data_IF_022009499163
#
_entry.id   IF_022009499163
#
_cell.length_a   1.000
_cell.length_b   1.000
_cell.length_c   1.000
_cell.angle_alpha   90.00
_cell.angle_beta   90.00
_cell.angle_gamma   90.00
#
_symmetry.space_group_name_H-M   'P 1'
#
loop_
_entity.id
_entity.type
_entity.pdbx_description
1 polymer ?
#
# COMPACT_ATOMS: atom_id res chain seq x y z
N UNK A 1 -13.99 -40.21 26.61
CA UNK A 1 -13.27 -40.45 25.24
C UNK A 1 -12.24 -40.05 25.70
N UNK A 2 -10.51 -40.97 25.45
CA UNK A 2 -9.74 -40.52 26.02
C UNK A 2 -9.39 -39.63 25.18
N UNK A 3 -8.56 -38.32 25.47
CA UNK A 3 -8.35 -37.26 24.31
C UNK A 3 -6.78 -38.42 23.55
N UNK A 4 -7.00 -37.86 21.83
CA UNK A 4 -5.67 -38.53 21.32
C UNK A 4 -4.22 -37.44 21.89
N UNK A 5 -3.22 -38.15 21.91
CA UNK A 5 -1.79 -37.81 22.02
C UNK A 5 -1.99 -36.77 20.84
N UNK A 6 -0.87 -35.25 21.72
CA UNK A 6 -1.54 -34.42 20.62
C UNK A 6 -0.20 -34.43 19.55
N UNK A 7 1.23 -35.21 19.75
CA UNK A 7 2.11 -35.70 19.13
C UNK A 7 0.97 -36.13 18.12
N UNK A 8 0.65 -37.23 18.23
CA UNK A 8 -0.18 -38.09 16.67
C UNK A 8 -1.24 -37.35 16.11
N UNK A 9 -1.91 -36.04 16.92
CA UNK A 9 -2.84 -35.04 15.83
C UNK A 9 -1.76 -34.45 15.33
N UNK A 10 -0.91 -33.68 15.78
CA UNK A 10 0.22 -33.22 14.32
C UNK A 10 0.87 -34.10 13.87
N UNK A 11 0.89 -35.87 13.85
CA UNK A 11 1.85 -36.58 13.03
C UNK A 11 3.32 -36.29 13.21
N UNK A 12 3.64 -36.28 14.56
CA UNK A 12 4.98 -36.38 14.68
C UNK A 12 5.28 -37.38 15.82
N UNK A 13 6.31 -37.75 15.83
CA UNK A 13 7.04 -38.58 17.32
C UNK A 13 7.46 -37.57 18.73
N UNK A 14 7.04 -38.46 19.58
CA UNK A 14 7.80 -37.53 20.92
C UNK A 14 9.42 -37.37 20.48
N UNK A 15 9.64 -36.23 21.04
CA UNK A 15 10.72 -35.82 20.98
C UNK A 15 11.45 -35.01 19.10
N UNK A 16 10.14 -34.87 18.75
CA UNK A 16 10.22 -33.74 17.53
C UNK A 16 10.83 -32.28 17.81
N UNK A 17 11.34 -31.92 17.13
CA UNK A 17 11.85 -30.21 17.16
C UNK A 17 11.21 -29.04 17.01
N UNK A 18 11.17 -28.04 17.75
CA UNK A 18 10.01 -26.89 17.61
C UNK A 18 9.96 -26.54 15.93
N UNK A 19 10.95 -26.69 15.26
CA UNK A 19 10.72 -26.42 14.01
C UNK A 19 9.76 -27.48 13.45
N UNK A 20 9.63 -28.71 13.59
CA UNK A 20 9.20 -29.92 13.19
C UNK A 20 7.38 -29.62 13.69
N UNK A 21 7.36 -28.91 14.83
CA UNK A 21 5.88 -29.12 15.60
C UNK A 21 5.46 -27.74 14.80
N UNK A 22 5.89 -26.94 14.24
CA UNK A 22 5.66 -25.44 13.59
C UNK A 22 5.00 -25.51 12.51
N UNK A 23 6.40 -26.57 11.65
CA UNK A 23 5.63 -27.07 10.14
C UNK A 23 4.28 -28.11 10.12
N UNK A 24 4.40 -29.18 11.15
CA UNK A 24 3.54 -30.04 11.27
C UNK A 24 2.30 -29.45 10.72
N UNK A 25 2.03 -28.21 12.38
CA UNK A 25 0.84 -27.03 12.40
C UNK A 25 1.00 -26.94 11.33
N UNK A 26 1.45 -25.89 11.01
CA UNK A 26 1.13 -24.97 9.43
C UNK A 26 0.36 -26.03 8.31
N UNK A 27 0.66 -27.21 8.12
CA UNK A 27 0.25 -28.10 6.67
C UNK A 27 -1.08 -28.27 7.32
N UNK A 28 -1.48 -28.88 8.89
CA UNK A 28 -2.47 -29.17 9.50
C UNK A 28 -3.43 -27.83 8.84
N UNK A 29 -3.38 -26.47 9.50
CA UNK A 29 -3.76 -25.62 9.25
C UNK A 29 -4.51 -25.07 7.97
N UNK A 30 -3.14 -25.23 6.54
CA UNK A 30 -3.58 -25.09 5.84
C UNK A 30 -4.53 -25.86 5.20
N UNK A 31 -4.23 -27.07 5.63
CA UNK A 31 -5.38 -28.62 5.21
C UNK A 31 -6.39 -28.32 5.41
N UNK A 32 -6.98 -27.51 6.77
CA UNK A 32 -8.04 -28.37 7.34
C UNK A 32 -8.97 -26.68 7.34
N UNK A 33 -8.48 -25.74 6.96
CA UNK A 33 -8.81 -23.94 7.10
C UNK A 33 -10.29 -23.64 6.51
N UNK A 34 -11.22 -23.06 7.61
CA UNK A 34 -12.41 -23.58 7.65
C UNK A 34 -12.85 -22.65 6.28
N UNK A 35 -11.80 -21.91 5.11
CA UNK A 35 -11.90 -21.09 3.65
C UNK A 35 -11.60 -22.08 2.89
N UNK A 36 -10.74 -23.12 3.05
CA UNK A 36 -10.82 -23.77 2.26
C UNK A 36 -11.80 -25.40 2.25
N UNK A 37 -12.23 -25.50 3.65
CA UNK A 37 -13.17 -26.40 3.71
C UNK A 37 -14.51 -25.68 4.43
N UNK A 38 -15.16 -25.00 3.60
CA UNK A 38 -16.98 -24.60 4.15
C UNK A 38 -17.98 -25.66 4.42
N UNK A 39 -18.56 -26.01 5.42
CA UNK A 39 -19.38 -26.55 5.75
C UNK A 39 -18.78 -27.83 6.20
N UNK A 40 -17.71 -28.30 6.29
CA UNK A 40 -17.37 -29.38 6.79
C UNK A 40 -16.91 -29.90 8.42
N UNK A 41 -17.65 -29.77 8.98
CA UNK A 41 -17.54 -30.50 10.69
C UNK A 41 -16.41 -31.14 11.29
N UNK A 42 -15.76 -32.05 10.38
CA UNK A 42 -14.71 -32.73 10.64
C UNK A 42 -13.51 -31.98 10.26
N UNK A 43 -13.02 -31.11 9.30
CA UNK A 43 -12.05 -30.61 9.06
C UNK A 43 -12.15 -29.26 10.02
N UNK A 44 -13.26 -28.97 10.63
CA UNK A 44 -13.01 -28.04 11.79
C UNK A 44 -12.89 -28.57 12.97
N UNK A 45 -12.83 -29.74 13.43
CA UNK A 45 -12.65 -30.62 14.34
C UNK A 45 -11.71 -30.77 14.44
N UNK A 46 -10.59 -31.31 12.92
CA UNK A 46 -9.29 -31.68 13.10
C UNK A 46 -8.79 -30.14 12.76
N UNK A 47 -8.85 -28.78 12.29
CA UNK A 47 -8.42 -27.91 12.73
C UNK A 47 -8.30 -27.43 14.24
N UNK A 48 -8.97 -27.49 15.14
CA UNK A 48 -9.46 -27.31 16.61
C UNK A 48 -8.48 -28.12 17.36
N UNK A 49 -8.35 -29.58 16.87
CA UNK A 49 -7.22 -30.47 17.60
C UNK A 49 -6.09 -30.19 17.49
N UNK A 50 -5.54 -29.75 15.96
CA UNK A 50 -4.20 -29.72 15.58
C UNK A 50 -3.72 -27.96 16.40
N UNK A 51 -4.70 -27.20 16.60
CA UNK A 51 -4.66 -26.30 17.08
C UNK A 51 -4.38 -26.08 18.64
N UNK A 52 -5.38 -26.77 19.70
CA UNK A 52 -4.90 -27.36 21.07
C UNK A 52 -3.55 -27.83 21.17
N UNK A 53 -3.26 -28.75 20.23
CA UNK A 53 -1.90 -29.56 20.01
C UNK A 53 -0.57 -28.55 20.20
N UNK A 54 -0.62 -27.25 18.91
CA UNK A 54 -0.05 -26.63 19.22
C UNK A 54 0.64 -25.63 19.49
N UNK A 55 -0.74 -25.21 21.00
CA UNK A 55 -0.73 -24.45 22.12
C UNK A 55 0.25 -25.12 23.03
N UNK A 56 0.00 -26.38 23.32
CA UNK A 56 0.61 -27.03 24.26
C UNK A 56 2.20 -27.78 23.78
N UNK A 57 2.51 -28.31 22.52
CA UNK A 57 3.96 -28.55 21.70
C UNK A 57 4.55 -27.33 21.79
N UNK A 58 3.87 -26.15 21.11
CA UNK A 58 4.79 -25.05 20.79
C UNK A 58 5.59 -24.28 22.08
N UNK A 59 4.75 -24.57 23.08
CA UNK A 59 5.44 -23.91 24.28
C UNK A 59 6.39 -24.87 25.05
N UNK A 60 7.85 -24.39 25.15
CA UNK A 60 8.60 -25.39 25.97
C UNK A 60 8.07 -25.54 27.15
N UNK A 61 7.36 -24.87 28.63
CA UNK A 61 7.27 -25.56 29.54
C UNK A 61 6.08 -26.28 29.53
N UNK A 62 5.06 -25.87 28.82
CA UNK A 62 3.60 -26.85 28.16
C UNK A 62 4.36 -27.96 27.91
N UNK A 63 5.12 -28.08 27.30
CA UNK A 63 5.79 -29.21 26.44
C UNK A 63 5.91 -30.08 27.45
N UNK A 64 7.09 -29.48 28.21
CA UNK A 64 7.49 -30.49 29.37
C UNK A 64 6.64 -31.12 30.14
N UNK A 65 5.29 -30.31 30.59
CA UNK A 65 4.51 -30.69 31.70
C UNK A 65 3.69 -31.76 30.81
N UNK A 66 3.14 -31.37 29.55
CA UNK A 66 2.21 -32.74 28.82
C UNK A 66 3.41 -33.49 28.99
N UNK A 67 4.85 -33.75 28.37
CA UNK A 67 5.37 -34.83 28.10
C UNK A 67 5.71 -36.00 29.20
N UNK A 68 5.56 -35.28 30.94
CA UNK A 68 5.61 -35.65 31.92
C UNK A 68 4.32 -36.07 32.79
N UNK A 69 2.96 -35.91 32.56
CA UNK A 69 1.78 -35.63 32.92
C UNK A 69 0.97 -36.16 31.75
N UNK A 70 1.03 -36.13 30.68
CA UNK A 70 0.45 -36.28 29.56
C UNK A 70 -1.14 -35.20 29.85
N UNK A 71 -2.24 -35.85 29.07
CA UNK A 71 -3.28 -35.09 29.68
C UNK A 71 -4.14 -34.43 30.81
N UNK A 72 -3.33 -35.61 31.89
CA UNK A 72 -4.37 -35.26 33.04
C UNK A 72 -2.92 -34.00 33.63
N UNK A 73 -2.19 -34.00 33.29
CA UNK A 73 -0.98 -32.91 33.64
C UNK A 73 -1.73 -31.23 33.39
N UNK A 74 -2.41 -31.39 31.97
CA UNK A 74 -2.92 -29.85 31.84
C UNK A 74 -4.45 -29.68 31.98
N UNK A 75 -5.05 -30.54 33.13
CA UNK A 75 -5.82 -30.27 33.78
C UNK A 75 -7.06 -29.30 34.87
N UNK A 76 -5.76 -28.73 35.43
CA UNK A 76 -6.75 -27.76 36.15
C UNK A 76 -6.04 -26.32 35.93
N UNK A 77 -5.69 -25.57 34.78
CA UNK A 77 -5.36 -24.43 34.30
C UNK A 77 -5.60 -24.24 32.91
N UNK A 78 -6.48 -25.62 32.33
CA UNK A 78 -6.63 -25.62 30.87
C UNK A 78 -8.30 -25.64 30.65
N UNK A 79 -8.79 -25.02 29.73
CA UNK A 79 -9.88 -24.60 28.88
C UNK A 79 -10.92 -26.02 29.61
N UNK A 80 -11.54 -25.26 30.51
CA UNK A 80 -12.87 -25.45 31.19
C UNK A 80 -13.87 -25.05 30.81
N UNK A 81 -14.83 -25.19 29.93
CA UNK A 81 -16.05 -24.82 29.63
C UNK A 81 -16.66 -23.52 30.01
N UNK A 82 -16.64 -23.14 28.67
CA UNK A 82 -17.61 -22.11 28.17
C UNK A 82 -16.89 -21.33 26.75
N UNK A 83 -18.00 -21.35 25.88
CA UNK A 83 -17.79 -20.95 24.06
C UNK A 83 -17.46 -20.00 24.10
N UNK A 84 -15.61 -20.20 23.59
CA UNK A 84 -14.89 -19.20 23.10
C UNK A 84 -15.70 -19.55 21.77
N UNK A 85 -15.96 -17.95 21.22
CA UNK A 85 -16.64 -17.90 19.98
C UNK A 85 -15.13 -17.98 18.89
N UNK A 86 -15.46 -18.45 17.57
CA UNK A 86 -14.13 -18.61 16.80
C UNK A 86 -13.68 -17.30 16.32
N UNK A 87 -14.32 -16.55 16.02
CA UNK A 87 -13.55 -15.20 16.26
C UNK A 87 -12.75 -14.78 17.46
N UNK A 88 -12.81 -15.23 18.72
CA UNK A 88 -11.88 -14.75 19.62
C UNK A 88 -10.67 -15.53 19.79
N UNK A 89 -10.73 -17.01 19.05
CA UNK A 89 -9.42 -17.55 18.81
C UNK A 89 -8.41 -17.28 17.58
N UNK A 90 -9.33 -16.98 16.68
CA UNK A 90 -8.73 -15.66 15.62
C UNK A 90 -8.50 -14.39 15.85
N UNK A 91 -8.73 -14.07 16.51
CA UNK A 91 -8.05 -12.32 17.20
C UNK A 91 -6.97 -12.62 17.58
N UNK A 92 -6.67 -13.36 18.92
CA UNK A 92 -5.60 -14.46 19.82
C UNK A 92 -4.60 -14.86 18.18
N UNK A 93 -4.75 -15.29 17.16
CA UNK A 93 -4.13 -15.76 16.28
C UNK A 93 -3.76 -14.84 15.51
N UNK A 94 -4.02 -13.72 15.54
CA UNK A 94 -3.78 -12.78 14.36
C UNK A 94 -2.85 -11.95 14.73
N UNK A 95 -2.81 -11.95 15.78
CA UNK A 95 -1.67 -10.99 16.34
C UNK A 95 -0.30 -11.40 16.78
N UNK A 96 -0.18 -13.00 16.46
CA UNK A 96 0.68 -14.33 16.79
C UNK A 96 1.32 -14.24 15.59
N UNK A 97 0.51 -14.27 14.27
CA UNK A 97 1.06 -14.82 13.47
C UNK A 97 0.88 -13.72 11.95
N UNK A 98 0.73 -12.37 12.43
CA UNK A 98 0.04 -11.19 11.52
C UNK A 98 1.54 -10.07 11.80
N UNK A 99 2.41 -10.68 13.04
CA UNK A 99 3.44 -9.56 12.89
C UNK A 99 4.78 -10.14 13.53
N UNK A 100 5.75 -10.23 12.80
CA UNK A 100 6.93 -10.66 13.12
C UNK A 100 7.49 -10.68 14.74
N UNK A 101 7.78 -11.40 15.24
CA UNK A 101 8.74 -11.53 16.22
C UNK A 101 8.95 -10.74 17.23
N UNK A 102 8.33 -11.09 19.00
CA UNK A 102 9.11 -10.86 19.95
C UNK A 102 7.71 -11.34 21.14
N UNK A 103 8.04 -12.27 21.42
CA UNK A 103 7.66 -13.11 23.12
C UNK A 103 8.91 -12.86 23.69
N UNK A 104 9.16 -12.41 24.04
CA UNK A 104 10.25 -11.73 25.50
C UNK A 104 10.08 -10.61 26.09
N UNK A 105 9.65 -11.19 27.62
CA UNK A 105 10.28 -10.05 28.47
C UNK A 105 9.57 -8.82 28.54
N UNK A 106 8.77 -9.19 29.89
CA UNK A 106 8.31 -7.91 30.72
C UNK A 106 9.25 -6.51 31.08
N UNK A 107 9.24 -6.16 29.52
CA UNK A 107 9.88 -4.58 29.87
C UNK A 107 8.99 -3.87 30.27
N UNK A 108 9.46 -3.07 31.76
CA UNK A 108 8.57 -1.75 32.07
C UNK A 108 7.79 -0.82 30.95
N UNK A 109 7.02 -0.93 30.66
CA UNK A 109 6.87 0.42 29.24
C UNK A 109 7.09 1.57 30.30
N UNK A 110 7.96 2.02 30.20
CA UNK A 110 8.61 3.78 29.78
C UNK A 110 7.66 4.45 30.25
N UNK A 111 7.02 5.64 30.04
CA UNK A 111 6.26 6.35 29.48
C UNK A 111 5.92 6.75 28.24
N UNK A 112 5.28 6.17 27.82
CA UNK A 112 4.85 6.20 26.43
C UNK A 112 5.08 7.45 25.90
N UNK A 113 6.03 8.08 25.22
CA UNK A 113 6.19 9.35 24.81
C UNK A 113 4.83 9.68 23.76
N UNK A 114 4.55 10.65 23.67
CA UNK A 114 3.54 10.99 23.03
C UNK A 114 4.25 11.07 21.38
N UNK A 115 2.62 10.99 20.47
CA UNK A 115 3.27 11.17 19.15
C UNK A 115 2.56 11.85 18.53
N UNK A 116 3.06 13.15 17.93
CA UNK A 116 2.72 13.91 17.24
C UNK A 116 1.42 13.66 16.22
N UNK A 117 0.91 14.42 15.36
CA UNK A 117 -0.22 14.16 14.43
C UNK A 117 0.36 14.13 12.93
N UNK A 118 0.10 13.36 12.24
CA UNK A 118 0.47 13.17 11.08
C UNK A 118 -0.13 14.60 10.29
N UNK A 119 0.88 14.87 8.96
CA UNK A 119 0.16 16.10 7.89
C UNK A 119 0.30 15.43 7.10
N UNK A 120 -0.66 15.73 5.79
CA UNK A 120 -0.85 15.17 5.03
C UNK A 120 -0.81 16.28 3.87
N UNK A 121 -0.62 16.19 2.93
CA UNK A 121 0.20 17.34 1.77
C UNK A 121 -0.16 16.51 0.54
N UNK A 122 -0.95 17.09 -0.53
CA UNK A 122 -1.13 17.01 -1.59
C UNK A 122 0.41 17.48 -2.53
N UNK A 123 0.88 16.95 -3.51
CA UNK A 123 1.92 17.40 -4.40
C UNK A 123 1.90 16.97 -6.04
N UNK A 124 1.54 17.85 -6.99
CA UNK A 124 1.14 17.41 -8.23
C UNK A 124 2.50 17.57 -8.75
N UNK A 125 2.74 16.31 -9.83
CA UNK A 125 3.43 16.11 -10.47
C UNK A 125 3.81 16.10 -11.81
N UNK A 126 4.84 17.11 -12.74
CA UNK A 126 4.56 16.78 -14.12
C UNK A 126 4.92 15.60 -14.94
N UNK A 127 4.61 15.08 -16.00
CA UNK A 127 5.01 13.47 -16.31
C UNK A 127 6.80 13.72 -16.76
N UNK A 128 7.24 14.72 -16.90
CA UNK A 128 8.89 14.76 -17.02
C UNK A 128 9.53 14.51 -15.24
N UNK A 129 8.55 15.36 -14.35
CA UNK A 129 8.93 14.99 -12.49
C UNK A 129 8.94 13.76 -12.74
N UNK A 130 8.09 12.78 -12.56
CA UNK A 130 7.87 11.38 -12.67
C UNK A 130 8.46 10.20 -13.33
N UNK A 131 9.32 10.93 -14.68
CA UNK A 131 9.98 10.18 -15.24
C UNK A 131 10.85 10.13 -14.74
N UNK A 132 11.68 11.11 -13.88
CA UNK A 132 13.33 11.64 -14.47
C UNK A 132 13.80 11.09 -12.57
N UNK A 133 12.58 11.43 -11.78
CA UNK A 133 12.43 11.79 -10.38
C UNK A 133 13.13 13.38 -10.12
N UNK A 134 12.26 13.83 -8.98
CA UNK A 134 13.05 14.91 -8.72
C UNK A 134 12.79 15.51 -7.19
N UNK A 135 14.15 16.25 -6.34
CA UNK A 135 14.04 16.77 -5.43
C UNK A 135 13.34 18.17 -5.34
N UNK A 136 12.69 18.32 -4.55
CA UNK A 136 11.37 19.48 -4.08
C UNK A 136 11.48 19.71 -3.19
N UNK A 137 11.36 21.29 -2.39
CA UNK A 137 11.33 21.94 -1.28
C UNK A 137 9.97 22.47 -1.59
N UNK A 138 9.19 21.98 -0.07
CA UNK A 138 7.82 21.83 -0.09
C UNK A 138 7.43 22.67 1.39
N UNK A 139 6.67 23.66 1.33
CA UNK A 139 6.48 24.59 2.26
C UNK A 139 5.32 24.01 3.03
N UNK A 140 5.24 23.33 3.89
CA UNK A 140 4.36 22.99 4.69
C UNK A 140 4.01 23.77 5.99
N UNK A 141 2.82 24.03 6.42
CA UNK A 141 2.38 24.50 7.71
C UNK A 141 2.15 23.69 8.63
N UNK A 142 3.37 23.43 9.33
CA UNK A 142 2.90 22.05 10.54
C UNK A 142 3.24 23.13 12.20
N UNK A 143 2.38 22.25 12.94
CA UNK A 143 2.59 22.35 14.56
C UNK A 143 4.14 22.11 15.11
N UNK A 144 4.69 22.91 15.51
CA UNK A 144 5.44 23.17 16.29
C UNK A 144 5.51 23.31 17.77
N UNK A 145 6.69 22.69 18.23
CA UNK A 145 6.41 23.45 19.96
C UNK A 145 7.13 24.57 19.79
N UNK A 146 6.72 25.49 20.71
CA UNK A 146 6.37 27.11 20.81
C UNK A 146 7.71 27.42 21.89
N UNK A 147 8.72 28.35 21.58
CA UNK A 147 9.65 29.01 22.33
C UNK A 147 8.86 29.30 23.79
N UNK A 148 9.62 29.16 24.79
CA UNK A 148 9.03 29.78 25.69
C UNK A 148 7.52 29.17 26.83
N UNK A 149 7.28 27.98 26.32
CA UNK A 149 6.21 27.25 26.69
C UNK A 149 6.66 26.89 28.07
N UNK A 150 6.25 26.83 29.19
CA UNK A 150 6.84 26.27 30.45
C UNK A 150 5.76 25.41 30.75
N UNK A 151 6.18 24.13 30.92
CA UNK A 151 5.61 22.99 31.24
C UNK A 151 5.76 22.43 32.56
N UNK A 152 4.32 22.46 33.19
CA UNK A 152 4.57 21.70 34.35
C UNK A 152 4.12 20.24 34.92
N UNK A 153 4.28 19.23 35.67
CA UNK A 153 3.73 17.83 35.80
C UNK A 153 2.41 18.60 36.37
N UNK A 154 1.52 17.38 36.10
CA UNK A 154 0.11 17.57 35.83
C UNK A 154 -0.31 16.74 37.36
N UNK A 155 -0.78 17.80 38.14
CA UNK A 155 -1.52 18.02 39.60
C UNK A 155 -2.76 16.13 39.59
N UNK A 156 -2.93 16.30 38.63
CA UNK A 156 -4.04 15.04 39.02
C UNK A 156 -3.16 13.44 39.37
N UNK A 157 -2.56 13.79 38.01
CA UNK A 157 -1.58 11.83 38.36
C UNK A 157 -0.30 12.49 38.18
N UNK A 158 0.35 13.45 39.26
CA UNK A 158 1.62 13.68 40.07
C UNK A 158 2.75 12.97 38.76
N UNK A 159 2.65 13.65 37.06
CA UNK A 159 3.40 13.32 35.79
C UNK A 159 3.65 11.70 35.23
N UNK A 160 2.18 11.14 35.94
CA UNK A 160 2.62 9.00 35.47
C UNK A 160 1.36 9.15 34.04
N UNK A 161 0.63 10.17 33.60
CA UNK A 161 -0.30 10.00 32.55
C UNK A 161 -1.30 9.34 32.61
N UNK A 162 -1.43 8.42 34.00
CA UNK A 162 -2.22 7.74 34.03
C UNK A 162 -2.89 7.73 35.23
N UNK A 163 -4.33 7.88 35.72
CA UNK A 163 -5.62 7.98 37.03
C UNK A 163 -5.68 6.34 37.26
N UNK A 164 -5.43 5.72 38.35
CA UNK A 164 -6.03 4.66 39.21
C UNK A 164 -7.35 4.66 39.44
N UNK A 165 -8.28 3.99 39.18
CA UNK A 165 -9.71 4.12 39.59
C UNK A 165 -9.66 2.29 40.06
N UNK A 166 -10.28 2.35 41.68
CA UNK A 166 -10.81 1.37 42.58
C UNK A 166 -12.02 1.19 42.29
N UNK A 167 -12.86 0.30 41.39
CA UNK A 167 -14.12 0.20 41.31
C UNK A 167 -14.20 -1.87 42.46
N UNK A 168 -14.95 -1.31 43.34
CA UNK A 168 -15.55 -2.52 44.11
C UNK A 168 -16.61 -3.50 43.33
N UNK A 169 -16.52 -4.28 42.77
CA UNK A 169 -17.09 -5.60 42.02
C UNK A 169 -17.79 -6.72 43.03
N UNK A 170 -18.93 -7.16 42.84
CA UNK A 170 -19.46 -8.28 43.37
C UNK A 170 -17.89 -9.49 43.77
N UNK A 171 -16.79 -9.61 42.71
CA UNK A 171 -15.48 -10.58 43.21
C UNK A 171 -14.51 -9.61 43.28
N UNK A 172 -14.55 -8.59 44.27
CA UNK A 172 -13.70 -7.72 44.86
C UNK A 172 -13.06 -6.53 44.29
N UNK A 173 -12.32 -6.06 44.70
CA UNK A 173 -11.50 -4.68 44.73
C UNK A 173 -10.97 -4.81 43.17
N UNK A 174 -11.11 -4.38 41.97
CA UNK A 174 -10.60 -4.13 40.64
C UNK A 174 -10.03 -3.02 40.70
N UNK A 175 -8.85 -2.59 40.26
CA UNK A 175 -8.21 -1.47 40.11
C UNK A 175 -7.66 -1.23 38.39
N UNK A 176 -8.06 -0.49 37.78
CA UNK A 176 -8.19 -0.04 36.52
C UNK A 176 -7.23 1.03 36.01
N UNK A 177 -6.52 1.38 35.60
CA UNK A 177 -5.73 2.51 35.65
C UNK A 177 -6.48 2.56 33.72
N UNK A 178 -6.69 4.14 34.12
CA UNK A 178 -7.02 5.08 32.71
C UNK A 178 -6.56 6.02 32.86
N UNK A 179 -6.33 6.88 30.95
CA UNK A 179 -5.71 7.91 30.95
C UNK A 179 -6.41 8.87 31.36
N UNK A 180 -5.37 9.60 32.49
CA UNK A 180 -5.51 11.10 32.85
C UNK A 180 -5.98 12.00 31.89
N UNK A 181 -7.63 12.40 32.65
CA UNK A 181 -8.15 12.98 32.02
C UNK A 181 -7.97 14.62 31.87
N UNK A 182 -7.27 15.46 32.97
CA UNK A 182 -6.44 16.60 33.16
C UNK A 182 -5.85 16.72 31.89
N UNK A 183 -4.38 15.80 31.94
CA UNK A 183 -3.60 15.85 31.11
C UNK A 183 -3.70 14.98 29.74
N UNK A 184 -4.62 14.31 29.18
CA UNK A 184 -4.83 13.94 28.48
C UNK A 184 -3.69 12.13 27.98
N UNK A 185 -3.29 11.69 29.66
CA UNK A 185 -2.14 10.92 29.27
C UNK A 185 -0.61 11.67 29.19
N UNK A 186 -0.45 12.61 28.70
CA UNK A 186 0.63 13.70 28.60
C UNK A 186 1.35 13.77 30.07
N UNK A 187 1.57 13.48 31.01
CA UNK A 187 1.67 13.69 32.31
C UNK A 187 1.73 15.11 32.93
N UNK A 188 2.02 15.77 31.54
CA UNK A 188 2.73 17.61 32.05
C UNK A 188 0.90 18.45 31.22
N UNK A 189 1.16 19.26 32.10
CA UNK A 189 -0.13 20.48 31.52
C UNK A 189 0.52 21.92 31.14
N UNK A 190 0.45 22.90 30.13
CA UNK A 190 0.73 24.34 30.09
C UNK A 190 0.51 25.05 31.26
N UNK A 191 1.75 25.44 31.47
CA UNK A 191 1.71 26.35 32.38
C UNK A 191 1.72 27.65 31.84
N UNK A 192 2.32 28.63 31.78
CA UNK A 192 2.61 29.76 30.76
C UNK A 192 2.36 29.76 29.74
N UNK A 193 2.00 30.34 28.39
CA UNK A 193 2.17 30.44 27.15
C UNK A 193 2.32 31.59 26.50
N UNK A 194 2.88 31.99 25.18
CA UNK A 194 3.11 33.31 24.35
C UNK A 194 1.97 33.50 23.58
N UNK A 195 1.37 34.49 23.57
CA UNK A 195 0.25 34.62 22.46
C UNK A 195 0.46 34.06 21.18
N UNK A 196 -1.13 33.37 21.12
CA UNK A 196 -0.56 33.17 20.07
C UNK A 196 -0.82 31.36 19.85
N UNK A 197 -0.04 30.84 21.29
CA UNK A 197 0.34 29.57 21.10
C UNK A 197 -0.74 28.92 21.84
N UNK A 198 -1.33 27.15 21.15
CA UNK A 198 -2.48 26.55 21.47
C UNK A 198 -2.68 26.29 23.07
N UNK A 199 -3.31 25.49 23.26
CA UNK A 199 -3.50 24.91 25.25
C UNK A 199 -3.18 23.67 24.67
N UNK A 200 -1.99 23.35 23.71
CA UNK A 200 -1.41 22.23 23.95
C UNK A 200 0.43 22.70 23.84
N UNK A 201 0.59 23.60 23.78
CA UNK A 201 2.13 24.78 23.51
C UNK A 201 2.44 24.29 22.42
N UNK A 202 1.91 24.36 21.66
CA UNK A 202 2.30 24.35 19.84
C UNK A 202 1.53 25.81 19.20
N UNK A 203 2.54 26.36 18.29
CA UNK A 203 2.30 26.56 17.48
C UNK A 203 2.23 26.68 15.58
N UNK A 204 1.22 27.08 15.09
CA UNK A 204 1.43 26.80 13.68
C UNK A 204 2.66 28.06 12.88
N UNK A 205 3.62 27.04 12.89
CA UNK A 205 5.20 27.61 11.84
C UNK A 205 4.67 26.84 10.44
N UNK A 206 5.70 27.71 9.26
CA UNK A 206 5.60 26.83 8.05
C UNK A 206 7.03 26.86 8.04
N UNK A 207 7.61 25.52 7.61
CA UNK A 207 8.69 25.18 7.71
C UNK A 207 8.80 24.18 6.07
N UNK A 208 10.22 24.41 5.93
CA UNK A 208 10.58 23.93 4.48
C UNK A 208 10.78 22.45 4.75
N UNK A 209 10.74 21.68 3.95
CA UNK A 209 10.59 20.09 4.21
C UNK A 209 11.27 19.94 2.45
N UNK A 210 12.52 19.03 2.17
CA UNK A 210 13.02 18.63 1.40
C UNK A 210 12.03 17.74 0.80
N UNK A 211 12.37 16.72 -0.01
CA UNK A 211 11.40 15.42 -0.37
C UNK A 211 12.31 15.25 -1.52
N UNK A 212 12.82 14.07 -1.53
CA UNK A 212 13.39 13.46 -2.59
C UNK A 212 12.26 12.31 -3.12
N UNK A 213 11.65 12.49 -4.51
CA UNK A 213 10.90 11.90 -4.95
C UNK A 213 11.21 10.96 -6.21
N UNK A 214 11.61 9.45 -6.30
CA UNK A 214 11.87 8.72 -6.90
C UNK A 214 10.89 8.54 -8.07
N UNK A 215 11.80 8.39 -9.59
CA UNK A 215 11.48 8.34 -10.63
C UNK A 215 10.30 7.00 -10.72
N UNK A 216 9.26 7.22 -11.78
CA UNK A 216 7.94 6.42 -11.76
C UNK A 216 7.14 5.97 -10.60
N UNK A 217 7.30 7.23 -10.09
CA UNK A 217 5.53 6.75 -9.07
C UNK A 217 4.46 7.47 -9.75
N UNK A 218 3.35 6.68 -9.09
CA UNK A 218 1.74 6.72 -9.83
C UNK A 218 1.16 7.62 -9.14
N UNK A 219 0.15 8.46 -9.62
CA UNK A 219 -1.00 8.40 -9.16
C UNK A 219 -1.60 8.51 -7.93
N UNK A 220 -1.87 8.92 -6.80
CA UNK A 220 -2.54 8.53 -5.62
C UNK A 220 -1.21 7.48 -4.47
N UNK A 221 0.19 7.75 -5.30
CA UNK A 221 0.62 7.20 -4.06
C UNK A 221 1.02 8.13 -3.24
N UNK A 222 1.56 7.44 -1.96
CA UNK A 222 1.98 8.12 -0.70
C UNK A 222 3.35 8.28 -0.10
N UNK A 223 4.08 8.92 0.10
CA UNK A 223 5.65 9.05 0.11
C UNK A 223 5.12 9.38 1.98
N UNK A 224 5.72 8.74 2.57
CA UNK A 224 5.95 9.06 3.71
C UNK A 224 6.88 9.08 4.67
N UNK A 225 7.33 10.59 5.38
CA UNK A 225 8.41 11.03 5.45
C UNK A 225 8.57 11.07 7.39
N UNK A 226 9.07 9.88 7.94
CA UNK A 226 9.08 9.94 9.46
C UNK A 226 9.27 10.83 10.05
N UNK A 227 9.24 11.32 10.90
CA UNK A 227 8.90 12.72 11.93
C UNK A 227 9.21 14.03 11.24
N UNK A 228 8.41 14.30 10.31
CA UNK A 228 8.41 15.74 9.36
C UNK A 228 7.07 16.38 9.63
N UNK A 229 6.23 15.48 10.44
CA UNK A 229 4.57 15.65 10.86
C UNK A 229 4.32 16.46 11.65
N UNK A 230 3.89 16.64 12.58
CA UNK A 230 3.32 17.65 13.31
C UNK A 230 4.38 17.36 14.81
N UNK A 231 4.66 18.00 15.75
CA UNK A 231 5.21 17.81 16.57
C UNK A 231 4.46 17.68 18.01
N UNK A 232 4.68 16.77 18.60
CA UNK A 232 3.88 16.25 20.04
C UNK A 232 3.88 17.59 20.55
N UNK A 233 3.35 17.87 21.66
CA UNK A 233 3.01 18.59 22.93
C UNK A 233 4.08 17.81 24.01
N UNK A 234 4.82 18.98 24.50
CA UNK A 234 5.81 18.68 25.53
C UNK A 234 6.64 17.83 25.27
N UNK A 235 7.33 17.86 24.16
CA UNK A 235 9.06 17.21 23.48
C UNK A 235 8.73 15.22 23.27
N UNK A 236 7.58 15.42 22.77
CA UNK A 236 7.71 14.07 22.46
C UNK A 236 7.63 13.70 20.94
N UNK A 237 7.59 12.66 20.31
CA UNK A 237 7.80 11.98 19.21
C UNK A 237 6.86 12.82 17.79
N UNK A 238 7.61 13.46 17.06
CA UNK A 238 6.72 14.37 15.81
C UNK A 238 5.73 13.30 15.42
N UNK A 239 4.96 13.59 14.76
CA UNK A 239 3.84 12.60 13.73
C UNK A 239 4.77 12.62 12.29
N UNK A 240 4.09 11.88 11.38
CA UNK A 240 4.64 11.33 9.84
C UNK A 240 4.28 12.87 8.99
N UNK A 241 5.00 13.08 7.84
CA UNK A 241 4.35 13.66 6.76
C UNK A 241 4.17 12.81 5.69
N UNK A 242 3.03 13.05 5.70
CA UNK A 242 2.12 11.81 4.46
C UNK A 242 2.57 12.94 3.13
N UNK A 243 2.90 12.61 2.10
CA UNK A 243 2.89 12.64 0.70
C UNK A 243 1.86 12.32 -0.25
N UNK A 244 1.04 13.11 -0.77
CA UNK A 244 0.20 12.30 -1.81
C UNK A 244 0.28 12.91 -3.17
N UNK A 245 0.94 11.78 -3.81
CA UNK A 245 1.21 12.21 -5.55
C UNK A 245 -0.28 13.01 -6.24
N UNK A 246 0.30 13.61 -7.09
CA UNK A 246 -1.23 13.65 -7.74
C UNK A 246 -0.51 14.26 -9.39
N UNK A 247 -1.05 13.66 -10.40
CA UNK A 247 -0.49 13.25 -11.51
C UNK A 247 -0.63 14.91 -12.29
N UNK A 248 -0.66 15.93 -12.63
CA UNK A 248 -1.01 16.65 -13.76
C UNK A 248 -1.34 15.72 -15.11
N UNK A 249 -2.28 16.21 -15.87
CA UNK A 249 -2.47 15.99 -17.19
C UNK A 249 -1.27 16.53 -18.01
N UNK A 250 -0.96 15.86 -18.98
CA UNK A 250 0.03 16.16 -19.79
C UNK A 250 -0.92 16.38 -21.82
N UNK A 251 -0.30 17.68 -21.75
CA UNK A 251 -0.88 18.11 -23.18
C UNK A 251 -1.39 16.92 -24.25
N UNK A 252 -0.60 16.41 -24.68
CA UNK A 252 -0.20 15.32 -25.61
C UNK A 252 0.00 13.94 -25.40
N UNK A 253 0.71 13.50 -23.96
CA UNK A 253 1.20 11.97 -23.66
C UNK A 253 0.28 11.69 -22.64
N UNK A 254 -0.29 10.06 -22.69
CA UNK A 254 -1.33 9.89 -21.95
C UNK A 254 -0.95 8.68 -21.38
N UNK A 255 -0.94 8.70 -20.08
CA UNK A 255 0.00 7.53 -18.94
C UNK A 255 -1.30 6.43 -19.46
N UNK A 256 -0.63 5.09 -19.43
CA UNK A 256 -0.92 3.68 -19.00
C UNK A 256 -0.33 2.86 -18.09
N UNK A 257 -0.41 2.79 -17.05
CA UNK A 257 0.37 2.20 -16.51
C UNK A 257 1.99 2.70 -16.71
N UNK A 258 3.17 2.20 -17.13
CA UNK A 258 4.71 2.40 -16.97
C UNK A 258 4.54 2.68 -18.92
N UNK A 259 3.63 2.93 -19.53
CA UNK A 259 3.35 3.18 -21.12
C UNK A 259 2.69 4.61 -21.00
N UNK A 260 3.15 4.85 -22.33
CA UNK A 260 2.39 6.18 -23.06
C UNK A 260 2.18 6.28 -24.33
N UNK A 261 0.93 6.75 -24.33
CA UNK A 261 0.17 6.82 -25.39
C UNK A 261 0.22 7.84 -26.00
N UNK A 262 0.58 8.17 -27.42
CA UNK A 262 0.65 9.09 -28.45
C UNK A 262 -0.26 9.35 -29.75
N UNK A 263 -1.21 10.36 -29.98
CA UNK A 263 -2.03 9.95 -30.90
C UNK A 263 -1.66 10.86 -32.23
N UNK A 264 -1.03 10.31 -32.80
CA UNK A 264 -0.30 11.05 -34.22
C UNK A 264 -1.32 11.15 -35.22
N UNK A 265 -1.45 11.96 -35.34
CA UNK A 265 -2.34 12.89 -36.70
C UNK A 265 -1.14 12.80 -38.41
N UNK A 266 -1.36 12.32 -38.70
CA UNK A 266 -0.86 12.54 -40.62
C UNK A 266 -1.37 12.34 -41.45
N UNK A 267 -1.33 13.85 -42.29
CA UNK A 267 -1.78 13.63 -43.53
C UNK A 267 -2.36 12.07 -44.66
N UNK A 268 -3.14 12.23 -45.11
CA UNK A 268 -3.56 11.26 -46.29
C UNK A 268 -2.71 10.44 -47.13
N UNK A 269 -1.97 11.69 -47.56
CA UNK A 269 -0.88 11.85 -48.59
C UNK A 269 0.63 11.31 -47.89
N UNK A 270 0.95 11.42 -46.43
CA UNK A 270 1.58 11.31 -45.72
C UNK A 270 1.54 9.87 -45.63
N UNK A 271 0.35 9.16 -45.30
CA UNK A 271 -0.18 7.91 -45.42
C UNK A 271 0.09 6.69 -46.50
N UNK A 272 -0.34 7.25 -47.45
CA UNK A 272 -0.01 6.73 -48.67
C UNK A 272 1.66 6.82 -49.32
N UNK A 273 2.02 7.58 -49.16
CA UNK A 273 3.60 7.64 -49.86
C UNK A 273 4.71 7.64 -48.54
N UNK A 274 4.43 7.46 -47.47
CA UNK A 274 5.37 7.36 -46.04
C UNK A 274 6.06 8.42 -46.04
N UNK A 275 6.68 8.70 -44.80
CA UNK A 275 7.07 10.27 -44.52
C UNK A 275 7.99 9.97 -43.50
N UNK A 276 8.69 10.84 -42.80
CA UNK A 276 9.33 11.16 -41.44
C UNK A 276 8.44 12.09 -40.31
N UNK A 277 8.14 12.07 -39.38
CA UNK A 277 7.59 12.69 -38.49
C UNK A 277 8.16 12.38 -37.17
N UNK A 278 8.24 14.21 -36.62
CA UNK A 278 8.83 14.18 -35.31
C UNK A 278 7.49 14.02 -34.35
N UNK A 279 7.53 13.15 -33.28
CA UNK A 279 7.05 12.65 -32.46
C UNK A 279 7.46 13.12 -30.99
N UNK A 280 6.76 13.90 -30.26
CA UNK A 280 7.18 14.29 -28.74
C UNK A 280 7.26 12.50 -27.82
N UNK A 281 8.75 13.22 -27.47
CA UNK A 281 9.09 12.18 -25.61
C UNK A 281 8.70 13.29 -24.87
N UNK A 282 8.48 12.42 -23.86
CA UNK A 282 9.12 12.95 -22.34
C UNK A 282 10.38 14.20 -22.07
N UNK A 283 11.58 13.76 -22.38
CA UNK A 283 12.67 14.11 -23.17
C UNK A 283 12.95 14.63 -24.19
N UNK A 284 12.18 15.37 -24.84
CA UNK A 284 13.07 16.23 -26.16
C UNK A 284 11.48 15.10 -27.57
N UNK A 285 12.21 15.11 -28.95
CA UNK A 285 11.54 14.11 -29.87
C UNK A 285 12.28 13.73 -30.20
N UNK A 286 11.50 12.18 -31.39
CA UNK A 286 12.28 11.34 -32.16
C UNK A 286 11.50 11.66 -33.45
N UNK A 287 12.67 11.46 -34.24
CA UNK A 287 12.17 11.04 -35.96
C UNK A 287 11.39 9.69 -36.45
N UNK A 288 10.28 9.16 -36.54
CA UNK A 288 10.19 8.15 -36.70
C UNK A 288 9.70 8.27 -38.36
N UNK A 289 9.94 6.88 -38.84
CA UNK A 289 9.40 6.62 -40.41
C UNK A 289 8.43 6.06 -40.43
N UNK A 290 7.32 6.79 -41.07
CA UNK A 290 5.85 6.59 -41.44
C UNK A 290 6.33 5.68 -43.03
N UNK A 291 5.56 3.90 -42.67
CA UNK A 291 6.07 3.46 -43.97
C UNK A 291 4.79 3.50 -44.73
N UNK A 292 5.01 3.44 -46.31
CA UNK A 292 4.02 3.90 -47.25
C UNK A 292 2.97 2.90 -47.02
N UNK A 293 2.16 3.58 -47.70
CA UNK A 293 0.37 2.53 -46.90
C UNK A 293 -0.24 2.37 -45.79
N UNK A 294 0.62 3.42 -44.97
CA UNK A 294 0.31 2.90 -43.48
C UNK A 294 -1.56 3.38 -42.99
N UNK A 295 -1.97 2.24 -42.49
CA UNK A 295 -3.61 2.52 -42.33
C UNK A 295 -3.49 3.18 -41.01
N UNK A 296 -5.08 4.16 -40.89
CA UNK A 296 -5.48 4.54 -39.40
C UNK A 296 -5.67 3.27 -38.76
N UNK A 297 -5.00 3.55 -37.26
CA UNK A 297 -5.29 2.72 -36.33
C UNK A 297 -3.90 1.73 -36.19
N UNK A 298 -2.75 1.72 -37.19
CA UNK A 298 -1.85 1.28 -36.54
C UNK A 298 -1.10 1.59 -35.68
N UNK A 299 -0.55 1.00 -34.54
CA UNK A 299 0.25 1.34 -33.67
C UNK A 299 1.88 0.71 -33.88
N UNK A 300 2.85 1.80 -33.67
CA UNK A 300 4.05 2.30 -33.70
C UNK A 300 4.86 2.35 -32.15
N UNK A 301 5.35 1.49 -31.92
CA UNK A 301 6.14 0.99 -31.26
C UNK A 301 7.54 1.52 -30.83
N UNK A 302 7.67 2.82 -29.84
CA UNK A 302 8.77 3.15 -29.07
C UNK A 302 9.10 2.76 -27.77
N UNK A 303 10.25 1.93 -28.14
CA UNK A 303 10.98 0.67 -26.99
C UNK A 303 11.52 1.71 -25.85
N UNK A 304 11.45 1.09 -24.91
CA UNK A 304 12.23 1.48 -23.72
C UNK A 304 11.91 3.30 -23.33
N UNK A 305 11.13 3.70 -23.86
CA UNK A 305 10.91 5.52 -24.00
C UNK A 305 9.85 6.13 -23.17
N UNK A 306 8.71 4.79 -22.48
CA UNK A 306 7.86 5.07 -21.39
C UNK A 306 8.62 5.51 -20.16
N UNK A 307 7.52 4.98 -18.98
CA UNK A 307 8.08 5.82 -17.37
C UNK A 307 9.03 4.66 -16.92
N UNK A 308 9.85 4.61 -15.96
CA UNK A 308 10.40 3.92 -15.47
C UNK A 308 9.78 3.23 -14.23
N UNK A 309 10.30 1.52 -14.42
CA UNK A 309 9.16 1.23 -12.87
C UNK A 309 9.90 1.35 -11.66
N UNK A 310 9.15 2.32 -10.70
CA UNK A 310 9.57 2.52 -9.14
C UNK A 310 10.53 1.58 -8.52
N UNK A 311 10.31 0.13 -8.52
CA UNK A 311 11.04 -1.06 -7.84
C UNK A 311 11.93 -1.81 -9.10
N UNK A 312 11.84 -1.59 -10.15
CA UNK A 312 12.10 -2.76 -11.27
C UNK A 312 13.44 -1.64 -12.15
N UNK A 313 13.99 -2.71 -12.32
CA UNK A 313 15.04 -2.21 -14.00
C UNK A 313 14.67 -1.94 -15.31
N UNK A 314 13.19 -1.96 -15.33
CA UNK A 314 12.30 -1.96 -16.69
C UNK A 314 11.94 -0.18 -17.01
N UNK A 315 11.48 0.13 -17.89
CA UNK A 315 11.04 1.10 -18.50
C UNK A 315 10.02 0.75 -19.41
N UNK A 316 8.83 1.66 -19.54
CA UNK A 316 7.69 0.89 -20.07
C UNK A 316 8.19 1.59 -21.90
N UNK A 317 7.11 1.88 -22.72
CA UNK A 317 7.29 1.82 -24.14
C UNK A 317 6.29 2.91 -24.37
N UNK A 318 6.09 3.78 -25.38
CA UNK A 318 5.60 4.65 -25.96
C UNK A 318 5.15 4.28 -27.45
N UNK A 319 3.84 4.12 -27.39
CA UNK A 319 2.89 3.29 -28.17
C UNK A 319 1.87 4.41 -29.46
N UNK A 320 2.28 4.48 -30.16
CA UNK A 320 1.97 5.28 -30.93
C UNK A 320 0.86 5.27 -31.99
N UNK A 321 -0.28 5.74 -31.79
CA UNK A 321 -1.64 5.75 -32.50
C UNK A 321 -1.67 6.61 -33.58
N UNK A 322 -1.06 5.70 -35.06
CA UNK A 322 -0.93 6.39 -36.23
C UNK A 322 -2.47 7.11 -36.34
N UNK A 323 -3.16 8.25 -36.70
CA UNK A 323 -4.77 8.49 -37.26
C UNK A 323 -4.56 9.56 -38.34
N UNK A 324 -4.98 8.49 -39.35
CA UNK A 324 -5.32 9.40 -40.98
C UNK A 324 -6.19 10.45 -40.98
N UNK A 325 -5.51 11.86 -40.84
CA UNK A 325 -6.32 12.93 -41.31
C UNK A 325 -6.60 12.59 -42.45
N UNK A 326 -8.32 13.26 -42.84
CA UNK A 326 -9.45 13.15 -44.32
C UNK A 326 -9.77 14.83 -44.04
N UNK A 327 -9.05 15.78 -44.90
CA UNK A 327 -9.81 16.82 -45.33
C UNK A 327 -11.40 17.12 -44.98
N UNK A 328 -11.60 18.05 -44.63
CA UNK A 328 -13.35 18.19 -44.34
C UNK A 328 -13.71 19.46 -45.45
N UNK A 329 -12.74 19.94 -46.08
CA UNK A 329 -12.95 21.08 -46.75
C UNK A 329 -11.48 21.10 -48.20
N UNK A 330 -12.61 20.53 -49.48
CA UNK A 330 -11.65 20.85 -50.36
C UNK A 330 -11.54 22.28 -51.37
N UNK A 331 -10.78 22.35 -51.91
CA UNK A 331 -10.85 23.70 -52.91
C UNK A 331 -11.35 22.30 -54.12
N UNK A 332 -11.75 23.45 -55.50
CA UNK A 332 -12.10 23.03 -57.00
C UNK A 332 -11.25 21.77 -57.06
N UNK A 333 -9.82 22.65 -57.25
CA UNK A 333 -8.83 21.80 -57.59
C UNK A 333 -8.12 20.57 -57.08
N UNK A 334 -8.58 20.60 -55.96
CA UNK A 334 -7.87 19.52 -54.81
C UNK A 334 -9.03 18.01 -55.41
N UNK A 335 -10.84 18.58 -55.26
CA UNK A 335 -12.17 17.57 -55.53
C UNK A 335 -11.25 17.23 -56.64
N UNK A 336 -11.23 17.91 -58.17
CA UNK A 336 -11.09 17.20 -59.67
C UNK A 336 -9.82 16.03 -59.52
N UNK A 337 -8.67 16.71 -58.74
CA UNK A 337 -7.30 15.86 -58.70
C UNK A 337 -8.13 14.27 -57.79
N UNK A 338 -8.92 14.72 -56.21
CA UNK A 338 -9.20 13.19 -55.97
C UNK A 338 -10.31 12.37 -56.93
N UNK A 339 -11.27 13.51 -57.25
CA UNK A 339 -11.65 12.30 -58.89
C UNK A 339 -11.19 11.72 -59.44
N UNK A 340 -10.10 12.04 -60.05
CA UNK A 340 -9.31 11.37 -61.19
C UNK A 340 -8.60 10.12 -59.95
N UNK A 341 -8.18 10.01 -59.37
CA UNK A 341 -7.75 9.08 -58.15
C UNK A 341 -8.72 7.96 -57.73
N UNK A 342 -10.25 8.39 -58.18
CA UNK A 342 -11.55 7.57 -57.07
C UNK A 342 -11.72 5.99 -58.63
N UNK A 343 -10.89 6.18 -59.77
CA UNK A 343 -11.22 5.13 -61.04
C UNK A 343 -9.82 4.20 -60.55
N UNK A 344 -9.24 4.96 -59.72
CA UNK A 344 -7.75 3.69 -59.93
C UNK A 344 -7.86 2.96 -59.03
N UNK A 345 -7.87 0.98 -59.21
CA UNK A 345 -7.96 0.41 -58.26
C UNK A 345 -7.42 0.46 -56.96
N UNK A 346 -6.08 1.26 -57.12
CA UNK A 346 -4.92 1.17 -55.58
C UNK A 346 -5.78 2.07 -54.58
N UNK A 347 -6.68 2.97 -54.96
CA UNK A 347 -7.86 3.43 -54.50
C UNK A 347 -8.62 2.83 -53.97
N UNK A 348 -9.51 1.83 -54.23
CA UNK A 348 -10.33 1.12 -53.98
C UNK A 348 -9.80 -0.11 -52.70
N UNK A 349 -10.68 0.38 -51.44
CA UNK A 349 -10.86 -0.92 -50.75
C UNK A 349 -11.30 -2.08 -51.34
N UNK A 350 -10.14 -2.94 -51.27
CA UNK A 350 -10.03 -4.76 -51.65
C UNK A 350 -10.67 -5.38 -50.41
N UNK A 351 -12.18 -5.96 -50.29
CA UNK A 351 -12.79 -6.50 -49.57
C UNK A 351 -11.85 -7.91 -49.03
N UNK A 352 -12.11 -8.13 -47.74
CA UNK A 352 -11.10 -9.72 -47.38
C UNK A 352 -9.96 -9.74 -47.34
N UNK A 353 -9.30 -8.29 -47.22
CA UNK A 353 -7.66 -8.64 -46.75
C UNK A 353 -7.29 -7.48 -45.76
N UNK A 354 -8.28 -6.34 -45.04
CA UNK A 354 -8.08 -5.79 -44.24
C UNK A 354 -8.83 -7.00 -42.79
N UNK A 355 -7.44 -6.71 -42.01
CA UNK A 355 -8.03 -7.37 -40.55
C UNK A 355 -9.56 -6.81 -40.27
N UNK A 356 -9.87 -7.41 -39.77
CA UNK A 356 -11.07 -6.97 -39.25
C UNK A 356 -11.11 -5.84 -38.19
N UNK A 357 -11.93 -4.60 -37.35
CA UNK A 357 -11.64 -3.97 -36.22
C UNK A 357 -11.30 -4.90 -34.91
N UNK A 358 -11.99 -6.36 -34.77
CA UNK A 358 -11.90 -7.51 -33.67
C UNK A 358 -10.68 -7.78 -33.96
N UNK A 359 -9.98 -8.09 -34.99
CA UNK A 359 -8.52 -8.94 -34.93
C UNK A 359 -7.53 -7.60 -34.71
N UNK A 360 -7.89 -6.69 -34.79
CA UNK A 360 -6.83 -5.29 -34.50
C UNK A 360 -6.63 -5.29 -32.90
N UNK A 361 -8.16 -5.33 -32.43
CA UNK A 361 -8.88 -5.14 -31.16
C UNK A 361 -7.99 -6.30 -30.01
N UNK A 362 -7.55 -7.50 -30.58
CA UNK A 362 -7.00 -8.47 -29.86
C UNK A 362 -5.72 -8.83 -30.50
N UNK A 363 -5.08 -8.42 -31.15
CA UNK A 363 -3.92 -8.57 -31.98
C UNK A 363 -3.36 -6.88 -31.84
N UNK A 364 -3.34 -6.22 -31.34
CA UNK A 364 -2.45 -4.80 -31.63
C UNK A 364 -1.36 -4.20 -32.04
N UNK A 365 -0.61 -5.26 -31.79
CA UNK A 365 0.50 -5.61 -32.47
C UNK A 365 1.40 -6.70 -33.55
N UNK A 366 0.05 -7.74 -34.05
CA UNK A 366 0.46 -8.27 -35.10
C UNK A 366 0.11 -7.73 -36.58
#
# INVERSE_FOLDING_TARGET
MSKRDYYDILGLSKGASEGEIKKAYRKMAIKFHPDKNPDDTSAESKFKEAAEAYEVLGDAQKRQQYDQFGHAGMGQQGFGGGGMNMDDIFSQFGDIFGGGGGFGGGRSRGPRRRKGSNLRVKLTLTLEEIVNGVEKKIKVNKMVNAEGVEFNSCSTCGGSGQVTRVTNTILGAMQTASTCPSCGGAGQTVGKRPPGVDSSGLEKKPVVVPINIPAGVEDGMQLNMQGSGNDAPGGGVPGDLIIVITEEEHDTLYRDGSDLHYDLHISFVDAAMGSQVEVPLVDGKAKIKIAPGTQSGKVLRLRNKGIPELNGYGRGDILINVLVWTPQKLTKEERQTLEGLKENENFNPTPGKTKSFFDRVKNPFG
#
